data_IF_572588216820
#
_entry.id   IF_572588216820
#
_cell.length_a   1.000
_cell.length_b   1.000
_cell.length_c   1.000
_cell.angle_alpha   90.00
_cell.angle_beta   90.00
_cell.angle_gamma   90.00
#
_symmetry.space_group_name_H-M   'P 1'
#
loop_
_entity.id
_entity.type
_entity.pdbx_description
1 polymer ?
#
# COMPACT_ATOMS: atom_id res chain seq x y z
N UNK A 1 31.36 -58.33 1.35
CA UNK A 1 32.09 -58.97 0.06
C UNK A 1 30.54 -59.05 -1.14
N UNK A 2 30.53 -58.90 -2.69
CA UNK A 2 31.16 -59.00 -3.34
C UNK A 2 30.11 -59.84 -4.03
N UNK A 3 29.06 -59.64 -5.35
CA UNK A 3 29.50 -59.75 -6.37
C UNK A 3 28.57 -59.43 -7.08
N UNK A 4 28.67 -58.31 -8.64
CA UNK A 4 27.38 -58.52 -9.72
C UNK A 4 27.34 -59.71 -10.34
N UNK A 5 26.37 -59.97 -11.08
CA UNK A 5 25.64 -60.21 -12.56
C UNK A 5 24.51 -59.67 -13.32
N UNK A 6 25.19 -58.80 -14.10
CA UNK A 6 25.18 -59.27 -15.52
C UNK A 6 23.83 -60.04 -16.18
N UNK A 7 23.29 -59.64 -17.29
CA UNK A 7 22.67 -60.23 -18.29
C UNK A 7 22.46 -58.91 -19.61
N UNK A 8 23.06 -59.39 -20.60
CA UNK A 8 23.22 -58.47 -21.91
C UNK A 8 22.43 -59.14 -22.77
N UNK A 9 21.78 -58.51 -23.82
CA UNK A 9 21.66 -58.74 -25.42
C UNK A 9 20.25 -58.53 -25.44
N UNK A 10 19.11 -57.64 -26.28
CA UNK A 10 19.75 -57.15 -27.09
C UNK A 10 18.55 -56.75 -28.46
N UNK A 11 18.46 -55.82 -29.45
CA UNK A 11 18.45 -55.48 -30.42
C UNK A 11 18.15 -53.89 -31.11
N UNK A 12 18.70 -54.04 -31.68
CA UNK A 12 18.63 -52.69 -32.84
C UNK A 12 17.05 -52.41 -33.11
N UNK A 13 16.90 -51.38 -32.98
CA UNK A 13 15.43 -50.39 -33.97
C UNK A 13 15.94 -49.12 -34.26
N UNK A 14 16.51 -48.32 -34.96
CA UNK A 14 16.56 -47.41 -35.73
C UNK A 14 15.15 -47.05 -36.25
N UNK A 15 14.57 -45.96 -35.89
CA UNK A 15 13.81 -44.79 -37.02
C UNK A 15 13.12 -43.94 -36.23
N UNK A 16 13.43 -42.92 -36.49
CA UNK A 16 12.62 -41.16 -35.81
C UNK A 16 11.28 -41.19 -36.01
N UNK A 17 10.67 -40.26 -35.08
CA UNK A 17 10.11 -39.48 -35.41
C UNK A 17 9.75 -39.00 -34.22
N UNK A 18 9.86 -37.09 -33.90
CA UNK A 18 10.49 -36.65 -32.55
C UNK A 18 9.01 -36.34 -32.14
N UNK A 19 8.66 -36.20 -30.64
CA UNK A 19 8.22 -34.86 -29.57
C UNK A 19 9.42 -34.74 -28.87
N UNK A 20 9.99 -33.67 -29.08
CA UNK A 20 10.55 -32.70 -28.01
C UNK A 20 9.67 -32.32 -27.37
N UNK A 21 9.51 -33.16 -26.23
CA UNK A 21 9.28 -32.64 -24.79
C UNK A 21 9.95 -31.46 -24.59
N UNK A 22 10.23 -30.17 -25.34
CA UNK A 22 10.59 -28.62 -24.57
C UNK A 22 9.68 -29.12 -22.80
N UNK A 23 10.66 -29.15 -21.74
CA UNK A 23 10.39 -28.51 -20.52
C UNK A 23 10.36 -26.84 -20.88
N UNK A 24 9.73 -26.30 -20.86
CA UNK A 24 9.07 -25.04 -20.93
C UNK A 24 9.66 -24.55 -19.49
N UNK A 25 11.13 -24.10 -19.52
CA UNK A 25 11.82 -23.44 -18.54
C UNK A 25 10.29 -22.10 -17.96
N UNK A 26 9.95 -22.40 -16.68
CA UNK A 26 9.09 -21.58 -16.28
C UNK A 26 10.12 -20.81 -15.60
N UNK A 27 10.35 -19.26 -16.57
CA UNK A 27 11.04 -18.38 -16.05
C UNK A 27 11.20 -18.28 -14.80
N UNK A 28 11.51 -18.22 -13.29
CA UNK A 28 11.64 -17.60 -11.90
C UNK A 28 11.24 -15.98 -12.40
N UNK A 29 10.03 -15.76 -12.11
CA UNK A 29 9.54 -13.69 -12.47
C UNK A 29 11.06 -13.57 -11.46
N UNK A 30 11.96 -12.87 -11.48
CA UNK A 30 12.36 -12.03 -10.82
C UNK A 30 11.52 -10.87 -9.69
N UNK A 31 11.62 -11.47 -8.81
CA UNK A 31 10.92 -10.30 -8.12
C UNK A 31 11.30 -9.01 -7.79
N UNK A 32 10.71 -8.17 -8.39
CA UNK A 32 11.09 -6.88 -8.60
C UNK A 32 11.40 -6.17 -6.85
N UNK A 33 12.22 -6.24 -6.55
CA UNK A 33 12.81 -5.55 -5.05
C UNK A 33 12.47 -4.26 -5.02
N UNK A 34 11.51 -3.60 -4.93
CA UNK A 34 10.58 -2.21 -4.04
C UNK A 34 11.76 -1.56 -3.07
N UNK A 35 12.45 -0.70 -3.67
CA UNK A 35 13.02 0.08 -2.44
C UNK A 35 11.92 0.58 -1.76
N UNK A 36 11.71 0.95 -0.34
CA UNK A 36 11.33 1.36 0.25
C UNK A 36 11.44 3.11 0.42
N UNK A 37 10.61 3.76 0.69
CA UNK A 37 10.32 5.17 0.95
C UNK A 37 11.36 5.82 2.27
N UNK A 38 10.80 4.62 3.49
CA UNK A 38 11.23 4.99 4.49
C UNK A 38 11.34 3.59 5.69
N UNK A 39 12.37 3.49 6.44
CA UNK A 39 12.94 2.74 6.88
C UNK A 39 12.57 2.56 8.42
N UNK A 40 11.91 2.04 9.28
CA UNK A 40 11.87 2.20 10.27
C UNK A 40 12.04 0.80 11.49
N UNK A 41 12.71 0.94 12.58
CA UNK A 41 12.58 0.20 13.63
C UNK A 41 11.66 0.21 15.01
N UNK A 42 10.93 1.21 14.59
CA UNK A 42 9.97 1.52 15.88
C UNK A 42 8.80 1.08 15.66
N UNK A 43 7.70 0.98 16.78
CA UNK A 43 6.46 0.45 16.26
C UNK A 43 5.46 1.72 16.83
N UNK A 44 6.13 3.03 17.46
CA UNK A 44 5.28 3.76 18.06
C UNK A 44 3.95 4.44 17.47
N UNK A 45 3.79 3.76 16.25
CA UNK A 45 2.84 4.37 15.72
C UNK A 45 2.97 4.94 14.57
N UNK A 46 2.17 4.92 13.22
CA UNK A 46 2.05 5.93 12.02
C UNK A 46 1.08 6.97 12.16
N UNK A 47 1.49 8.32 12.12
CA UNK A 47 0.33 9.53 12.31
C UNK A 47 0.28 9.81 10.77
N UNK A 48 -1.21 9.89 11.11
CA UNK A 48 -1.67 10.61 9.73
C UNK A 48 -2.52 11.62 10.15
N UNK A 49 -2.26 12.91 9.37
CA UNK A 49 -2.93 13.76 9.23
C UNK A 49 -3.04 14.33 7.75
N UNK A 50 -4.64 14.92 8.04
CA UNK A 50 -5.05 15.64 6.55
C UNK A 50 -5.66 16.86 7.52
N UNK A 51 -5.21 17.87 6.15
CA UNK A 51 -5.52 19.47 6.79
C UNK A 51 -5.92 19.70 5.12
N UNK A 52 -7.03 20.61 5.04
CA UNK A 52 -8.07 21.18 4.25
C UNK A 52 -8.59 22.65 4.40
N UNK A 53 -8.59 23.37 2.76
CA UNK A 53 -9.00 24.46 2.28
C UNK A 53 -10.18 24.58 1.83
N UNK A 54 -10.82 25.53 1.92
CA UNK A 54 -12.24 25.50 1.33
C UNK A 54 -13.04 27.38 1.24
N UNK A 55 -12.40 27.91 1.75
CA UNK A 55 -12.85 29.53 2.07
C UNK A 55 -11.46 30.49 2.08
N UNK A 56 -11.77 31.73 2.37
CA UNK A 56 -10.85 32.48 2.90
C UNK A 56 -10.91 33.03 4.56
N UNK A 57 -11.26 32.16 4.55
CA UNK A 57 -11.27 31.99 6.44
C UNK A 57 -11.11 30.67 6.77
N UNK A 58 -10.68 30.20 8.29
CA UNK A 58 -11.27 28.67 8.94
C UNK A 58 -12.74 28.54 9.27
N UNK A 59 -12.98 30.19 9.53
CA UNK A 59 -14.93 29.65 9.98
C UNK A 59 -15.03 29.94 8.55
N UNK A 60 -14.93 30.15 7.04
CA UNK A 60 -15.69 29.38 5.89
C UNK A 60 -15.33 28.54 5.24
N UNK A 61 -14.01 27.91 5.97
CA UNK A 61 -13.70 26.34 5.46
C UNK A 61 -14.80 25.46 6.51
N UNK A 62 -14.98 25.63 7.26
CA UNK A 62 -15.84 24.18 7.95
C UNK A 62 -17.15 24.37 7.72
N UNK A 63 -17.64 26.10 7.36
CA UNK A 63 -19.27 26.33 6.77
C UNK A 63 -19.34 25.13 5.39
N UNK A 64 -18.21 25.35 4.34
CA UNK A 64 -18.13 24.84 3.18
C UNK A 64 -17.71 23.60 3.15
N UNK A 65 -17.50 22.92 4.00
CA UNK A 65 -16.12 21.93 3.87
C UNK A 65 -16.04 20.72 5.11
N UNK A 66 -16.44 19.39 4.73
CA UNK A 66 -16.24 19.07 5.80
C UNK A 66 -15.97 17.46 5.46
N UNK A 67 -14.60 16.77 5.67
CA UNK A 67 -13.57 15.68 5.19
C UNK A 67 -13.36 14.74 6.42
N UNK A 68 -13.56 13.63 6.00
CA UNK A 68 -13.53 12.72 7.27
C UNK A 68 -12.09 11.81 6.52
N UNK A 69 -11.11 11.71 7.95
CA UNK A 69 -9.93 11.21 7.65
C UNK A 69 -10.18 8.93 7.46
N UNK A 70 -10.43 8.11 6.52
CA UNK A 70 -10.09 6.40 7.35
C UNK A 70 -9.40 6.07 6.40
N UNK A 71 -9.05 4.82 7.73
CA UNK A 71 -7.81 4.11 7.37
C UNK A 71 -8.48 2.29 7.26
N UNK A 72 -8.48 1.78 5.61
CA UNK A 72 -8.83 0.58 5.54
C UNK A 72 -7.38 -0.17 5.49
N UNK A 73 -8.11 -1.43 5.99
CA UNK A 73 -7.09 -2.93 4.74
C UNK A 73 -7.59 -3.28 4.33
N UNK A 74 -7.46 -3.90 3.20
CA UNK A 74 -8.44 -4.38 2.22
C UNK A 74 -9.78 -3.49 2.12
N UNK A 75 -11.02 -3.99 2.38
CA UNK A 75 -12.99 -3.60 2.86
C UNK A 75 -12.55 -3.02 3.47
N UNK A 76 -11.68 -3.43 4.96
CA UNK A 76 -12.27 -3.13 6.62
C UNK A 76 -11.96 -1.67 6.83
N UNK A 77 -12.94 -1.11 7.48
CA UNK A 77 -12.53 -0.06 7.79
C UNK A 77 -12.01 -0.29 9.13
N UNK A 78 -10.41 0.23 9.57
CA UNK A 78 -9.57 0.36 10.73
C UNK A 78 -9.46 1.04 11.92
N UNK A 79 -9.66 2.51 11.44
CA UNK A 79 -9.85 3.70 11.73
C UNK A 79 -10.38 4.48 11.18
N UNK A 80 -11.29 5.78 11.77
CA UNK A 80 -11.74 7.12 11.25
C UNK A 80 -11.45 8.12 12.21
N UNK A 81 -11.34 9.30 11.41
CA UNK A 81 -11.30 10.76 12.26
C UNK A 81 -12.13 11.56 11.48
N UNK A 82 -13.43 12.04 12.60
CA UNK A 82 -14.67 12.62 12.04
C UNK A 82 -14.70 13.62 13.05
N UNK A 83 -14.15 14.75 12.54
CA UNK A 83 -13.94 16.10 13.42
C UNK A 83 -14.22 17.38 12.52
N UNK A 84 -15.03 18.55 12.68
CA UNK A 84 -15.96 19.23 12.41
C UNK A 84 -14.83 20.42 12.43
N UNK A 85 -13.51 20.24 12.11
CA UNK A 85 -12.57 21.29 11.88
C UNK A 85 -12.02 20.97 11.30
N UNK A 86 -11.19 22.01 9.99
CA UNK A 86 -10.50 21.66 8.80
C UNK A 86 -9.43 20.92 8.66
N UNK A 87 -9.21 19.78 10.12
CA UNK A 87 -7.68 18.63 10.05
C UNK A 87 -8.69 17.38 10.43
N UNK A 88 -8.07 16.29 10.19
CA UNK A 88 -8.19 15.07 10.85
C UNK A 88 -7.24 14.59 11.15
N UNK A 89 -7.08 13.42 12.15
CA UNK A 89 -5.66 13.06 12.58
C UNK A 89 -6.21 11.34 12.53
N UNK A 90 -5.46 10.29 12.46
CA UNK A 90 -5.31 8.82 13.01
C UNK A 90 -3.81 8.42 13.03
N UNK A 91 -3.89 7.67 14.78
CA UNK A 91 -2.31 6.99 15.06
C UNK A 91 -2.64 5.57 14.50
N UNK A 92 -1.54 4.80 13.87
CA UNK A 92 -2.02 4.10 13.45
C UNK A 92 -1.09 2.94 14.33
N UNK A 93 -1.59 2.13 15.57
CA UNK A 93 -0.84 2.00 16.77
C UNK A 93 -0.48 0.96 16.32
N UNK A 94 0.93 0.42 16.70
CA UNK A 94 1.98 -1.10 16.83
C UNK A 94 0.87 -2.22 16.69
N UNK A 95 1.23 -2.72 15.25
CA UNK A 95 1.52 -3.92 15.41
C UNK A 95 1.73 -4.22 12.91
N UNK A 96 3.21 -4.07 12.63
CA UNK A 96 3.37 -3.82 11.26
C UNK A 96 3.53 -5.05 11.02
N UNK A 97 2.59 -5.48 9.89
CA UNK A 97 2.49 -7.08 9.23
C UNK A 97 2.91 -6.52 7.79
N UNK A 98 3.46 -7.66 6.96
CA UNK A 98 3.21 -6.69 5.69
C UNK A 98 1.95 -6.99 4.73
N UNK A 99 1.69 -5.55 5.12
CA UNK A 99 0.15 -5.37 4.59
C UNK A 99 -0.04 -3.72 3.96
N UNK A 100 -1.03 -3.59 3.36
CA UNK A 100 -1.34 -2.56 2.55
C UNK A 100 -2.34 -1.88 3.12
N UNK A 101 -2.59 -0.48 3.66
CA UNK A 101 -3.28 0.16 4.56
C UNK A 101 -3.75 1.54 3.05
N UNK A 102 -4.94 1.68 2.55
CA UNK A 102 -5.79 2.18 1.50
C UNK A 102 -5.64 3.83 3.01
N UNK A 103 -5.35 4.97 2.67
CA UNK A 103 -5.65 6.47 3.13
C UNK A 103 -6.89 6.67 2.67
N UNK A 104 -8.11 7.40 2.78
CA UNK A 104 -9.06 7.85 2.14
C UNK A 104 -9.85 9.02 2.65
N UNK A 105 -9.65 10.06 1.92
CA UNK A 105 -10.43 10.87 2.56
C UNK A 105 -12.11 11.15 1.79
N UNK A 106 -13.21 11.11 2.93
CA UNK A 106 -14.60 11.50 2.40
C UNK A 106 -14.75 12.70 2.48
N UNK A 107 -15.82 13.41 1.59
CA UNK A 107 -16.70 14.08 2.07
C UNK A 107 -17.93 13.79 3.00
N UNK A 108 -17.77 14.72 4.19
CA UNK A 108 -19.37 14.52 5.19
C UNK A 108 -20.28 15.63 4.42
N UNK A 109 -19.47 16.52 3.94
CA UNK A 109 -20.36 18.09 3.54
C UNK A 109 -19.22 18.35 2.92
N UNK A 110 -19.81 19.42 2.28
CA UNK A 110 -19.19 20.34 0.94
C UNK A 110 -20.09 20.05 -0.08
N UNK A 111 -19.44 21.07 -1.49
CA UNK A 111 -20.41 20.56 -2.71
C UNK A 111 -18.79 21.63 -3.36
N UNK A 112 -17.90 22.22 -3.03
CA UNK A 112 -16.77 22.69 -3.55
C UNK A 112 -16.01 21.48 -3.47
N UNK A 113 -14.73 21.70 -4.36
CA UNK A 113 -13.41 20.88 -4.62
C UNK A 113 -12.88 21.62 -3.49
N UNK A 114 -11.92 20.11 -2.69
CA UNK A 114 -10.73 20.63 -1.69
C UNK A 114 -9.63 20.43 -1.74
N UNK A 115 -9.10 21.27 -1.93
CA UNK A 115 -7.02 21.53 -1.81
C UNK A 115 -7.13 20.70 -0.35
N UNK A 116 -5.94 19.62 -0.28
CA UNK A 116 -5.36 19.07 1.02
C UNK A 116 -4.27 18.87 0.84
N UNK A 117 -3.73 18.80 2.07
CA UNK A 117 -2.52 18.42 2.59
C UNK A 117 -3.03 16.78 3.18
N UNK A 118 -2.04 15.82 2.78
CA UNK A 118 -1.84 14.79 3.47
C UNK A 118 -0.36 14.39 4.33
N UNK A 119 -0.35 14.53 5.78
CA UNK A 119 1.04 14.50 6.41
C UNK A 119 0.89 12.75 6.57
N UNK A 120 2.12 12.55 6.99
CA UNK A 120 2.73 10.85 7.33
C UNK A 120 3.72 11.55 8.06
N UNK A 121 3.69 11.17 9.23
CA UNK A 121 4.79 10.92 10.56
C UNK A 121 5.02 9.65 11.00
N UNK A 122 6.61 9.37 11.12
CA UNK A 122 6.90 8.35 10.96
C UNK A 122 7.66 8.27 12.42
N UNK A 123 7.12 7.74 13.22
CA UNK A 123 8.44 7.70 14.27
C UNK A 123 9.88 7.70 14.31
N UNK A 124 10.62 8.65 15.04
CA UNK A 124 11.69 8.66 14.84
C UNK A 124 12.26 8.96 13.15
N UNK A 125 11.35 8.99 12.36
CA UNK A 125 11.62 9.48 10.83
C UNK A 125 11.48 11.02 10.65
N UNK A 126 11.58 10.87 8.89
CA UNK A 126 10.88 11.71 8.55
C UNK A 126 9.39 12.03 8.13
N UNK A 127 8.94 13.25 8.33
CA UNK A 127 7.03 13.40 7.76
C UNK A 127 7.35 13.81 6.76
N UNK A 128 6.56 13.30 5.99
CA UNK A 128 5.72 12.67 4.24
C UNK A 128 4.79 13.82 3.70
N UNK A 129 4.55 14.86 3.07
CA UNK A 129 3.58 15.60 3.01
C UNK A 129 3.11 15.07 1.41
N UNK A 130 1.81 14.86 1.02
CA UNK A 130 1.04 14.81 -0.43
C UNK A 130 0.52 15.96 -0.32
N UNK A 131 0.16 16.43 -1.65
CA UNK A 131 -1.09 17.79 -1.54
C UNK A 131 -1.54 17.25 -3.07
N UNK A 132 -2.67 17.59 -2.99
CA UNK A 132 -4.12 16.86 -3.76
C UNK A 132 -5.19 18.43 -4.19
N UNK A 133 -6.27 17.56 -4.75
CA UNK A 133 -7.31 18.23 -4.57
C UNK A 133 -8.37 17.41 -4.86
N UNK A 134 -9.41 17.28 -3.71
CA UNK A 134 -10.89 16.31 -3.56
C UNK A 134 -11.18 17.12 -4.57
N UNK A 135 -11.98 15.99 -6.09
CA UNK A 135 -13.23 16.98 -6.44
C UNK A 135 -14.66 16.08 -5.99
N UNK A 136 -15.98 17.43 -5.85
CA UNK A 136 -16.54 16.65 -5.46
C UNK A 136 -17.03 15.37 -6.71
N UNK A 137 -16.83 15.62 -7.96
CA UNK A 137 -17.51 14.25 -9.02
C UNK A 137 -16.58 13.28 -8.70
N UNK A 138 -15.64 12.84 -8.07
CA UNK A 138 -14.67 11.50 -7.63
C UNK A 138 -15.78 11.29 -6.39
N UNK A 139 -16.95 10.78 -6.43
CA UNK A 139 -17.69 9.79 -6.32
C UNK A 139 -17.41 10.01 -4.32
N UNK A 140 -17.91 11.15 -3.60
CA UNK A 140 -17.66 11.53 -2.36
C UNK A 140 -16.31 11.24 -1.40
N UNK A 141 -15.85 9.77 -1.85
CA UNK A 141 -15.46 8.88 -1.17
C UNK A 141 -13.59 8.51 -2.31
N UNK A 142 -12.47 9.36 -1.79
CA UNK A 142 -10.82 8.70 -2.74
C UNK A 142 -10.05 8.58 -1.84
N UNK A 143 -9.37 7.47 -2.40
CA UNK A 143 -7.91 7.01 -2.03
C UNK A 143 -7.07 7.87 -2.14
N UNK A 144 -6.37 8.27 -1.74
CA UNK A 144 -5.60 9.32 -1.36
C UNK A 144 -4.64 8.61 -1.44
N UNK A 145 -3.91 7.88 -1.12
CA UNK A 145 -2.59 7.04 -0.93
C UNK A 145 -2.73 5.27 -0.70
N UNK A 146 -2.03 4.30 -1.12
CA UNK A 146 -2.03 3.71 -0.54
C UNK A 146 -0.43 3.40 0.45
N UNK A 147 -1.06 2.89 1.53
CA UNK A 147 0.86 2.42 2.63
C UNK A 147 0.83 1.48 2.55
N UNK A 148 2.31 0.94 2.02
CA UNK A 148 2.78 -0.61 2.07
C UNK A 148 3.13 -0.62 3.31
N UNK A 149 3.62 -1.69 3.96
CA UNK A 149 4.48 -2.03 4.89
C UNK A 149 5.00 -3.05 4.33
N UNK A 150 6.47 -3.25 4.50
CA UNK A 150 7.44 -4.51 4.32
C UNK A 150 8.30 -4.55 5.67
N UNK A 151 7.81 -5.41 6.20
CA UNK A 151 8.86 -5.82 7.35
C UNK A 151 9.80 -6.92 7.09
N UNK A 152 10.76 -7.14 7.04
CA UNK A 152 12.13 -7.85 6.84
C UNK A 152 12.79 -7.58 8.59
N UNK A 153 12.80 -8.78 9.16
CA UNK A 153 13.03 -9.13 10.17
C UNK A 153 12.48 -8.11 11.45
N UNK A 154 13.27 -7.40 12.43
CA UNK A 154 13.19 -6.27 13.05
C UNK A 154 12.86 -4.88 12.44
N UNK A 155 12.95 -4.57 11.11
CA UNK A 155 13.05 -3.39 9.94
C UNK A 155 11.62 -3.09 9.77
N UNK A 156 11.06 -2.25 8.95
CA UNK A 156 9.81 -2.18 8.62
C UNK A 156 10.11 -0.87 7.03
N UNK A 157 9.92 -1.16 5.50
CA UNK A 157 9.94 -0.59 5.16
C UNK A 157 8.65 -0.13 4.64
N UNK A 158 8.35 1.21 4.81
CA UNK A 158 7.35 1.72 4.12
C UNK A 158 7.38 2.12 2.53
N UNK A 159 6.71 2.45 1.92
CA UNK A 159 6.40 2.17 0.46
C UNK A 159 5.47 3.14 0.71
N UNK A 160 5.30 4.00 -0.28
CA UNK A 160 4.00 5.09 -0.13
C UNK A 160 3.82 4.83 -1.71
N UNK A 161 2.36 4.54 -2.21
CA UNK A 161 1.92 4.28 -3.21
C UNK A 161 0.63 5.38 -3.86
N UNK A 162 0.36 5.74 -5.24
CA UNK A 162 -0.93 7.16 -5.52
C UNK A 162 -1.92 5.78 -5.07
N UNK A 163 -2.75 5.90 -4.90
CA UNK A 163 -4.11 5.34 -5.18
C UNK A 163 -4.44 5.54 -6.43
N UNK A 164 -4.44 4.56 -7.31
CA UNK A 164 -5.24 4.62 -8.91
C UNK A 164 -7.16 4.74 -9.05
#
# INVERSE_FOLDING_TARGET
>A
MKKQNWLLIGLVGMFSLGLLWSCEEEGEEEEEVVDPDFTIISTEGLNLGLSWEGGDSFEETIELLDLDLKLFSGASLLFESVDADSFETLTLQSTFSNLSYAVRAEYWKGDIDAPYTLTLEVPDGETTTLTGTLTREDDYRRDITLINIIKEDSTYGIVLNDAM
#
